data_IF_000922307061
#
_entry.id   IF_000922307061
#
_cell.length_a   1.000
_cell.length_b   1.000
_cell.length_c   1.000
_cell.angle_alpha   90.00
_cell.angle_beta   90.00
_cell.angle_gamma   90.00
#
_symmetry.space_group_name_H-M   'P 1'
#
loop_
_entity.id
_entity.type
_entity.pdbx_description
1 polymer ?
#
# COMPACT_ATOMS: atom_id res chain seq x y z
N UNK A 1 12.93 4.06 -35.77
CA UNK A 1 11.49 3.66 -36.02
C UNK A 1 10.51 3.85 -35.08
N UNK A 2 9.94 4.99 -34.31
CA UNK A 2 9.24 5.45 -33.84
C UNK A 2 7.83 4.46 -33.06
N UNK A 3 7.31 3.94 -32.24
CA UNK A 3 6.28 3.19 -32.19
C UNK A 3 5.90 3.64 -30.68
N UNK A 4 5.59 4.79 -30.32
CA UNK A 4 5.17 4.96 -28.95
C UNK A 4 4.03 5.84 -29.08
N UNK A 5 3.10 6.24 -29.55
CA UNK A 5 1.63 6.98 -29.69
C UNK A 5 1.01 7.40 -28.56
N UNK A 6 1.11 8.42 -28.08
CA UNK A 6 -0.12 9.22 -27.76
C UNK A 6 -1.18 8.36 -27.37
N UNK A 7 -1.90 8.52 -26.33
CA UNK A 7 -3.16 8.02 -25.72
C UNK A 7 -3.19 8.09 -24.19
N UNK A 8 -4.15 9.10 -23.82
CA UNK A 8 -4.75 9.36 -23.01
C UNK A 8 -3.75 9.71 -21.89
N UNK A 9 -3.46 11.24 -21.26
CA UNK A 9 -3.55 11.80 -19.66
C UNK A 9 -5.00 11.88 -19.16
N UNK A 10 -5.79 10.79 -19.05
CA UNK A 10 -6.74 11.10 -18.02
C UNK A 10 -5.88 11.63 -16.75
N UNK A 11 -6.47 12.27 -16.26
CA UNK A 11 -5.91 13.48 -15.12
C UNK A 11 -6.63 12.49 -14.10
N UNK A 12 -6.43 10.96 -13.52
CA UNK A 12 -6.28 10.53 -12.34
C UNK A 12 -6.11 10.78 -11.23
N UNK A 13 -6.11 12.07 -10.93
CA UNK A 13 -5.74 12.11 -9.14
C UNK A 13 -6.48 11.24 -8.42
N UNK A 14 -5.33 10.33 -7.85
CA UNK A 14 -6.27 9.33 -6.84
C UNK A 14 -7.11 9.92 -6.29
N UNK A 15 -7.80 11.13 -5.62
CA UNK A 15 -8.93 11.72 -5.45
C UNK A 15 -10.34 11.50 -6.23
N UNK A 16 -9.92 11.10 -7.33
CA UNK A 16 -10.99 11.36 -8.02
C UNK A 16 -11.45 9.84 -8.83
N UNK A 17 -11.14 8.85 -7.57
CA UNK A 17 -12.21 7.87 -7.09
C UNK A 17 -14.17 7.98 -7.10
N UNK A 18 -14.05 9.65 -6.84
CA UNK A 18 -15.82 9.47 -6.97
C UNK A 18 -15.72 10.32 -8.69
N UNK A 19 -17.55 9.35 -9.34
CA UNK A 19 -18.00 10.09 -10.36
C UNK A 19 -17.15 11.65 -10.67
N UNK A 20 -16.90 12.05 -11.25
CA UNK A 20 -17.01 13.20 -12.31
C UNK A 20 -17.94 14.12 -11.86
N UNK A 21 -17.94 15.03 -10.61
CA UNK A 21 -18.97 16.08 -10.18
C UNK A 21 -19.53 15.63 -9.26
N UNK A 22 -19.34 14.37 -8.46
CA UNK A 22 -19.95 14.15 -7.49
C UNK A 22 -19.04 15.24 -6.45
N UNK A 23 -20.33 16.05 -5.53
CA UNK A 23 -20.00 16.39 -4.33
C UNK A 23 -19.11 15.61 -3.02
N UNK A 24 -18.29 15.85 -2.35
CA UNK A 24 -17.96 14.89 -1.03
C UNK A 24 -19.16 14.69 -0.51
N UNK A 25 -19.87 13.43 -0.24
CA UNK A 25 -20.38 13.35 0.85
C UNK A 25 -20.04 13.24 2.00
N UNK A 26 -19.78 14.37 2.55
CA UNK A 26 -19.31 15.32 4.10
C UNK A 26 -19.56 14.12 5.37
N UNK A 27 -21.06 13.36 4.95
CA UNK A 27 -21.28 12.77 5.59
C UNK A 27 -20.93 11.32 6.02
N UNK A 28 -19.99 10.72 5.16
CA UNK A 28 -19.15 9.38 5.28
C UNK A 28 -17.94 9.46 5.45
N UNK A 29 -17.08 8.71 6.11
CA UNK A 29 -15.65 8.49 5.96
C UNK A 29 -15.10 8.12 4.72
N UNK A 30 -14.27 8.58 3.84
CA UNK A 30 -13.96 8.20 2.53
C UNK A 30 -13.59 6.33 2.46
N UNK A 31 -13.47 5.76 1.75
CA UNK A 31 -13.10 4.44 1.82
C UNK A 31 -11.16 4.01 1.91
N UNK A 32 -10.61 4.75 1.04
CA UNK A 32 -9.23 5.28 1.26
C UNK A 32 -8.68 5.59 2.86
N UNK A 33 -9.32 6.58 3.45
CA UNK A 33 -9.42 6.78 4.81
C UNK A 33 -9.60 5.98 5.80
N UNK A 34 -10.61 5.10 5.83
CA UNK A 34 -10.69 4.17 6.22
C UNK A 34 -10.07 2.46 6.25
N UNK A 35 -9.48 2.24 4.99
CA UNK A 35 -7.80 1.25 4.56
C UNK A 35 -7.10 2.18 5.38
N UNK A 36 -7.00 2.89 4.90
CA UNK A 36 -5.08 3.76 5.83
C UNK A 36 -5.32 3.33 6.97
N UNK A 37 -6.38 3.73 7.47
CA UNK A 37 -6.94 3.41 9.57
C UNK A 37 -6.32 2.14 9.53
N UNK A 38 -7.16 0.87 8.82
CA UNK A 38 -6.99 -0.29 8.92
C UNK A 38 -5.50 -0.86 8.93
N UNK A 39 -4.88 -0.35 7.85
CA UNK A 39 -3.77 -0.48 7.70
C UNK A 39 -2.68 -0.36 9.18
N UNK A 40 -2.83 0.84 9.91
CA UNK A 40 -2.35 1.36 11.02
C UNK A 40 -2.62 0.01 12.06
N UNK A 41 -3.66 -0.06 12.24
CA UNK A 41 -4.33 -1.23 13.19
C UNK A 41 -3.39 -2.53 13.20
N UNK A 42 -3.43 -2.79 11.77
CA UNK A 42 -2.83 -3.97 11.55
C UNK A 42 -1.40 -4.25 11.76
N UNK A 43 -0.58 -3.02 12.13
CA UNK A 43 0.73 -2.91 12.01
C UNK A 43 1.04 -2.68 13.59
N UNK A 44 0.26 -3.02 14.42
CA UNK A 44 -0.12 -3.39 15.89
C UNK A 44 0.12 -4.74 15.91
N UNK A 45 -0.07 -5.65 14.90
CA UNK A 45 0.08 -7.30 15.05
C UNK A 45 1.65 -7.74 14.81
N UNK A 46 2.39 -6.55 14.21
CA UNK A 46 3.83 -6.86 13.83
C UNK A 46 4.46 -7.02 15.11
N UNK A 47 5.26 -8.30 15.17
CA UNK A 47 6.33 -8.91 16.55
C UNK A 47 7.48 -8.33 15.75
N UNK A 48 7.77 -7.41 14.95
CA UNK A 48 8.95 -7.14 14.47
C UNK A 48 9.48 -5.48 15.69
N UNK A 49 10.29 -5.67 16.29
CA UNK A 49 10.98 -4.89 17.31
C UNK A 49 11.55 -3.54 16.75
N UNK A 50 11.84 -3.27 15.57
CA UNK A 50 12.14 -2.27 14.66
C UNK A 50 11.23 -1.61 13.94
N UNK A 51 10.37 -1.97 13.48
CA UNK A 51 9.00 -1.33 12.52
C UNK A 51 8.03 -1.91 12.41
N UNK A 52 7.12 -1.56 12.59
CA UNK A 52 5.61 -2.12 12.38
C UNK A 52 4.90 -1.64 11.37
N UNK A 53 4.16 -2.31 10.53
CA UNK A 53 3.89 -1.93 9.60
C UNK A 53 2.84 -3.03 9.20
N UNK A 54 1.73 -2.48 8.61
CA UNK A 54 0.59 -3.14 8.05
C UNK A 54 -0.04 -2.69 6.65
N UNK A 55 -0.41 -3.52 5.94
CA UNK A 55 -0.94 -3.31 4.52
C UNK A 55 -1.87 -3.97 4.50
N UNK A 56 -2.81 -2.83 3.35
CA UNK A 56 -4.14 -3.72 3.16
C UNK A 56 -4.08 -3.24 1.19
N UNK A 57 -5.03 -4.37 0.70
CA UNK A 57 -5.04 -4.58 -0.70
C UNK A 57 -6.27 -4.61 -0.98
N UNK A 58 -6.60 -3.54 -1.82
CA UNK A 58 -8.12 -3.91 -2.53
C UNK A 58 -8.19 -3.59 -3.94
N UNK A 59 -9.43 -4.18 -4.32
CA UNK A 59 -9.53 -3.67 -5.85
C UNK A 59 -9.58 -2.42 -6.54
N UNK A 60 -9.54 -2.12 -7.79
CA UNK A 60 -9.68 -0.67 -8.17
C UNK A 60 -10.74 0.32 -7.88
N UNK A 61 -11.88 -0.37 -7.34
CA UNK A 61 -13.17 0.34 -6.97
C UNK A 61 -12.84 0.87 -5.76
N UNK A 62 -12.08 -0.14 -4.90
CA UNK A 62 -12.38 -0.18 -3.16
C UNK A 62 -13.41 -0.57 -2.71
N UNK A 63 -14.12 -1.64 -3.26
CA UNK A 63 -15.65 -2.35 -2.47
C UNK A 63 -14.89 -3.23 -2.05
N UNK A 64 -13.59 -4.12 -1.87
CA UNK A 64 -13.33 -5.33 -1.71
C UNK A 64 -11.75 -5.16 -0.75
N UNK A 65 -11.29 -5.46 0.33
CA UNK A 65 -10.67 -6.11 0.70
C UNK A 65 -9.78 -7.51 -0.03
N UNK A 66 -9.24 -7.34 -0.54
CA UNK A 66 -8.77 -8.44 -1.52
C UNK A 66 -7.31 -9.40 -0.48
N UNK A 67 -6.67 -8.93 0.37
CA UNK A 67 -5.89 -9.24 1.14
C UNK A 67 -5.16 -8.24 2.18
N UNK A 68 -4.27 -8.71 3.55
CA UNK A 68 -3.75 -8.00 4.12
C UNK A 68 -2.58 -8.50 4.39
N UNK A 69 -1.88 -7.49 5.29
CA UNK A 69 -0.62 -8.09 5.82
C UNK A 69 0.13 -7.09 7.21
N UNK A 70 0.93 -8.05 7.75
CA UNK A 70 1.71 -7.16 8.76
C UNK A 70 3.17 -7.96 8.67
N UNK A 71 3.87 -7.27 9.15
CA UNK A 71 5.33 -7.45 8.78
C UNK A 71 5.51 -8.34 10.30
N UNK A 72 6.59 -9.42 9.94
CA UNK A 72 7.00 -10.57 10.87
C UNK A 72 7.21 -11.52 10.21
N UNK A 73 7.91 -12.99 11.20
CA UNK A 73 8.06 -14.14 10.48
C UNK A 73 7.36 -14.90 10.04
N UNK A 74 7.80 -15.95 9.25
CA UNK A 74 6.85 -16.70 8.73
C UNK A 74 6.28 -17.80 9.39
N UNK A 75 4.96 -18.29 8.93
CA UNK A 75 4.19 -19.05 9.49
C UNK A 75 4.86 -20.48 10.09
N UNK A 76 4.71 -20.15 11.46
CA UNK A 76 5.12 -21.90 12.16
C UNK A 76 6.07 -21.64 12.63
N UNK A 77 7.34 -20.17 12.38
CA UNK A 77 8.24 -19.89 13.13
C UNK A 77 8.22 -18.98 14.61
N UNK A 78 9.17 -18.65 15.52
CA UNK A 78 9.09 -17.89 16.55
C UNK A 78 8.54 -16.48 16.25
N UNK A 79 7.46 -15.58 16.88
CA UNK A 79 7.11 -14.57 16.93
C UNK A 79 7.99 -13.37 17.11
N UNK A 80 9.47 -13.29 16.36
CA UNK A 80 10.43 -12.43 16.79
C UNK A 80 11.18 -11.94 15.51
N UNK A 81 12.29 -11.24 15.56
CA UNK A 81 12.91 -10.89 14.64
C UNK A 81 14.27 -12.31 14.26
N UNK A 82 14.64 -12.78 13.48
CA UNK A 82 15.83 -13.45 13.21
C UNK A 82 17.01 -12.93 13.80
N UNK A 83 17.00 -11.60 13.67
CA UNK A 83 18.62 -11.00 14.32
C UNK A 83 18.29 -9.62 14.83
N UNK A 84 19.00 -9.19 15.58
CA UNK A 84 19.08 -7.64 15.87
C UNK A 84 19.62 -6.89 15.39
N UNK A 85 20.71 -7.04 14.44
CA UNK A 85 21.18 -6.49 13.02
C UNK A 85 20.33 -5.53 12.18
N UNK A 86 20.97 -4.27 12.25
CA UNK A 86 20.17 -3.16 11.50
C UNK A 86 20.09 -3.60 9.79
N UNK A 87 18.22 -3.85 9.45
CA UNK A 87 18.92 -4.46 7.98
C UNK A 87 18.66 -5.57 7.46
N UNK A 88 18.31 -6.54 8.62
CA UNK A 88 18.76 -7.67 8.95
C UNK A 88 17.79 -8.48 9.82
N UNK A 89 16.98 -8.09 10.47
CA UNK A 89 15.91 -8.71 11.47
C UNK A 89 15.13 -9.95 10.94
N UNK A 90 15.69 -10.43 9.49
CA UNK A 90 14.50 -11.49 9.13
C UNK A 90 13.37 -11.31 8.73
N UNK A 91 12.72 -10.55 9.37
CA UNK A 91 11.06 -10.26 8.87
C UNK A 91 10.58 -10.19 7.56
N UNK A 92 9.49 -10.78 7.26
CA UNK A 92 8.81 -10.56 5.98
C UNK A 92 7.70 -8.97 6.07
N UNK A 93 7.96 -8.42 4.95
CA UNK A 93 7.61 -7.59 4.93
C UNK A 93 6.42 -7.38 4.82
N UNK A 94 5.42 -6.18 5.44
CA UNK A 94 3.75 -6.42 5.67
C UNK A 94 3.19 -6.34 4.24
N UNK A 95 3.99 -5.99 2.79
CA UNK A 95 3.62 -5.60 1.65
C UNK A 95 3.77 -7.34 0.71
N UNK A 96 4.64 -8.08 1.34
CA UNK A 96 5.11 -9.36 0.73
C UNK A 96 3.67 -10.29 1.32
N UNK A 97 3.84 -10.01 2.24
CA UNK A 97 2.63 -10.58 3.50
C UNK A 97 1.03 -10.57 2.81
N UNK A 98 0.86 -9.18 2.60
CA UNK A 98 -0.10 -9.01 1.73
C UNK A 98 -0.36 -9.94 0.19
N UNK A 99 0.96 -9.55 -0.68
CA UNK A 99 0.90 -9.49 -2.23
C UNK A 99 0.83 -11.55 -1.94
N UNK A 100 1.27 -11.82 -1.58
CA UNK A 100 1.06 -13.86 -1.22
C UNK A 100 0.11 -13.88 -1.52
N UNK A 101 -0.91 -13.55 -0.54
CA UNK A 101 -2.13 -13.76 -0.48
C UNK A 101 -3.52 -12.97 -1.42
N UNK A 102 -2.90 -12.04 -2.15
CA UNK A 102 -4.08 -10.88 -2.68
C UNK A 102 -4.14 -12.35 -4.68
N UNK A 103 -5.18 -11.99 -5.07
CA UNK A 103 -5.52 -12.92 -6.52
C UNK A 103 -4.31 -12.56 -7.42
N UNK A 104 -3.54 -13.37 -8.29
CA UNK A 104 -2.10 -12.59 -9.18
C UNK A 104 -2.98 -12.43 -9.90
N UNK A 105 -4.45 -12.77 -10.48
CA UNK A 105 -4.86 -12.82 -11.67
C UNK A 105 -5.27 -11.43 -11.80
N UNK A 106 -5.82 -10.75 -10.43
CA UNK A 106 -6.38 -9.88 -10.34
C UNK A 106 -5.47 -8.74 -10.83
N UNK A 107 -5.60 -7.43 -11.34
CA UNK A 107 -5.40 -6.38 -12.00
C UNK A 107 -5.58 -4.93 -11.26
N UNK A 108 -5.11 -3.73 -11.58
CA UNK A 108 -5.73 -2.52 -10.97
C UNK A 108 -6.13 -2.68 -9.32
N UNK A 109 -4.99 -3.44 -8.92
CA UNK A 109 -5.05 -3.64 -7.27
C UNK A 109 -4.63 -1.76 -6.62
N UNK A 110 -5.33 -1.62 -5.65
CA UNK A 110 -4.88 -0.43 -4.73
C UNK A 110 -4.13 -1.02 -3.41
N UNK A 111 -2.75 -0.22 -2.78
CA UNK A 111 -2.13 -0.70 -1.93
C UNK A 111 -2.13 0.74 -0.87
N UNK A 112 -2.62 0.36 0.70
CA UNK A 112 -2.59 0.69 1.96
C UNK A 112 -1.99 0.54 3.07
N UNK A 113 -0.83 0.89 3.11
CA UNK A 113 0.37 0.71 3.60
C UNK A 113 0.85 1.87 4.79
N UNK A 114 1.00 1.90 6.11
CA UNK A 114 1.05 2.56 7.27
C UNK A 114 2.68 3.07 6.79
N UNK A 115 3.45 2.26 6.04
CA UNK A 115 5.26 3.34 5.87
C UNK A 115 5.49 2.97 4.43
N UNK A 116 5.65 4.01 3.76
CA UNK A 116 5.88 3.74 2.23
C UNK A 116 7.00 2.51 1.91
N UNK A 117 6.57 2.00 0.55
CA UNK A 117 7.71 0.60 0.26
C UNK A 117 8.95 0.51 0.26
N UNK A 118 9.95 -0.23 0.60
CA UNK A 118 11.48 -0.45 -0.24
C UNK A 118 11.39 -0.69 -1.52
N UNK A 119 12.43 -0.65 -1.81
CA UNK A 119 12.86 -1.44 -3.26
C UNK A 119 12.34 -2.67 -3.69
N UNK A 120 12.42 -3.32 -2.88
CA UNK A 120 11.99 -4.73 -3.55
C UNK A 120 10.65 -4.99 -2.95
N UNK A 121 9.66 -4.21 -2.19
CA UNK A 121 8.58 -4.42 -1.75
C UNK A 121 7.80 -3.52 -3.19
N UNK A 122 8.40 -2.40 -3.51
CA UNK A 122 7.82 -1.71 -5.41
C UNK A 122 7.87 -2.63 -6.27
N UNK A 123 9.00 -3.46 -6.24
CA UNK A 123 8.95 -4.08 -7.64
C UNK A 123 8.22 -5.28 -7.53
N UNK A 124 8.07 -5.75 -6.13
CA UNK A 124 6.51 -7.07 -6.00
C UNK A 124 5.16 -6.41 -6.85
N UNK A 125 5.08 -4.95 -6.03
CA UNK A 125 3.99 -4.16 -6.29
C UNK A 125 3.39 -4.04 -7.75
N UNK A 126 4.77 -3.43 -8.42
CA UNK A 126 4.87 -3.53 -9.67
C UNK A 126 4.15 -4.83 -10.53
N UNK A 127 5.08 -5.99 -10.56
CA UNK A 127 4.83 -7.54 -11.10
C UNK A 127 3.58 -8.01 -10.64
N UNK A 128 2.71 -6.95 -9.78
CA UNK A 128 1.58 -7.56 -8.97
C UNK A 128 0.49 -6.88 -9.56
N UNK A 129 0.65 -6.31 -10.34
CA UNK A 129 -0.72 -5.35 -11.34
C UNK A 129 -1.18 -4.01 -10.28
N UNK A 130 -0.50 -3.70 -9.27
CA UNK A 130 -0.85 -2.42 -8.22
C UNK A 130 -0.38 -1.23 -9.01
N UNK A 131 -1.74 -0.36 -8.85
CA UNK A 131 -1.91 1.40 -9.50
C UNK A 131 -1.16 2.34 -8.97
N UNK A 132 -2.15 1.76 -7.62
CA UNK A 132 -1.83 2.94 -6.83
C UNK A 132 -0.95 2.63 -5.29
N UNK A 133 -0.78 3.25 -4.67
CA UNK A 133 0.18 3.22 -2.80
C UNK A 133 -0.49 4.18 -2.24
N UNK A 134 -1.39 4.22 -1.60
CA UNK A 134 -1.40 5.00 -0.64
C UNK A 134 -0.42 4.72 0.68
N UNK A 135 0.32 5.48 1.29
CA UNK A 135 0.89 5.48 2.71
C UNK A 135 0.93 6.22 3.42
N UNK A 136 1.08 6.29 4.73
CA UNK A 136 1.03 7.10 6.04
C UNK A 136 2.10 7.28 6.16
N UNK A 137 3.45 6.87 6.37
CA UNK A 137 4.64 7.62 6.86
C UNK A 137 6.13 7.56 5.92
N UNK A 138 6.76 8.70 5.39
CA UNK A 138 7.44 7.96 4.42
C UNK A 138 8.49 7.18 4.90
N UNK A 139 9.18 6.39 4.19
CA UNK A 139 10.71 5.25 4.92
C UNK A 139 11.90 5.98 4.62
N UNK A 140 12.84 5.64 5.49
CA UNK A 140 13.95 6.78 5.49
C UNK A 140 14.69 6.42 3.80
N UNK A 141 14.92 5.76 2.86
CA UNK A 141 15.14 5.36 1.72
C UNK A 141 13.72 5.62 0.53
N UNK A 142 13.24 6.95 -0.37
CA UNK A 142 12.82 7.26 -1.09
C UNK A 142 12.34 6.57 -2.35
N UNK A 143 13.74 5.92 -2.64
CA UNK A 143 14.36 4.80 -4.03
C UNK A 143 12.94 3.96 -4.25
N UNK A 144 12.25 3.19 -3.09
CA UNK A 144 10.88 2.41 -3.46
C UNK A 144 9.66 3.13 -3.91
N UNK A 145 9.06 4.90 -3.42
CA UNK A 145 8.42 5.63 -4.44
C UNK A 145 9.04 6.18 -5.57
N UNK A 146 9.93 6.57 -5.78
CA UNK A 146 10.58 6.93 -7.05
C UNK A 146 10.21 5.62 -8.01
N UNK A 147 10.71 4.62 -7.72
CA UNK A 147 10.54 3.20 -8.35
C UNK A 147 9.10 3.09 -9.07
N UNK A 148 8.11 3.30 -8.08
CA UNK A 148 6.44 2.99 -8.57
C UNK A 148 6.32 3.82 -9.12
N UNK A 149 6.64 5.43 -9.31
CA UNK A 149 6.21 6.17 -10.26
C UNK A 149 7.20 6.03 -11.28
N UNK A 150 8.18 6.09 -11.28
CA UNK A 150 9.12 5.39 -13.00
C UNK A 150 7.92 4.75 -13.26
N UNK A 151 7.71 3.51 -12.83
CA UNK A 151 6.96 2.30 -13.31
C UNK A 151 5.36 2.33 -14.03
N UNK A 152 4.72 3.81 -13.75
CA UNK A 152 3.44 3.98 -14.00
C UNK A 152 2.56 3.98 -12.38
N UNK A 153 2.83 3.50 -11.11
CA UNK A 153 1.88 3.05 -10.24
C UNK A 153 2.50 4.59 -9.76
N UNK A 154 1.21 4.97 -9.05
CA UNK A 154 1.05 6.09 -8.50
C UNK A 154 0.93 6.27 -6.72
N UNK A 155 2.32 6.96 -6.25
CA UNK A 155 2.46 6.78 -4.80
C UNK A 155 1.25 7.94 -4.12
N UNK A 156 0.90 7.92 -3.02
CA UNK A 156 0.24 8.82 -2.36
C UNK A 156 0.78 8.87 -0.98
N UNK A 157 1.69 10.11 -0.55
CA UNK A 157 1.04 9.93 0.95
C UNK A 157 0.42 10.54 1.48
N UNK A 158 -0.76 10.14 2.53
CA UNK A 158 -1.61 10.10 3.13
C UNK A 158 -1.19 10.63 4.43
N UNK A 159 -1.33 11.69 4.83
CA UNK A 159 -0.50 12.63 6.03
C UNK A 159 -1.10 13.14 7.23
N UNK A 160 -2.98 13.12 6.49
CA UNK A 160 -3.98 14.03 7.66
C UNK A 160 -5.27 13.08 7.70
N UNK A 161 -5.73 12.87 9.27
CA UNK A 161 -7.17 12.18 9.48
C UNK A 161 -7.99 13.88 8.80
N UNK A 162 -8.31 13.59 8.06
CA UNK A 162 -10.25 14.42 7.44
C UNK A 162 -11.27 13.77 8.56
N UNK A 163 -11.42 12.80 9.02
CA UNK A 163 -12.39 12.68 10.01
C UNK A 163 -12.19 12.23 11.22
N UNK A 164 -12.62 12.42 12.09
CA UNK A 164 -12.23 11.80 13.48
C UNK A 164 -13.48 10.69 13.80
N UNK A 165 -13.22 9.79 14.28
CA UNK A 165 -13.88 8.54 14.64
C UNK A 165 -15.01 9.09 15.65
N UNK A 166 -16.18 8.76 15.46
CA UNK A 166 -16.93 9.55 16.48
C UNK A 166 -17.29 7.98 17.55
#
# INVERSE_FOLDING_TARGET
MSVFKDGVAGNTHPLNLLPDGAEPDHSRIPLYEVYMRMAEELAKRSTCARLQVGTVVTDAQLENVVAIGYNGNAKGLPNRCDSAVPGSCGCIHSEVNALVKAPGSMRDKVVFVSSSPCVMCAKLMINSGITHVFFRRPYRDPSGIELLSTAGVTPVQYDRWEHEWR
#
